data_IF_175183273524
#
_entry.id   IF_175183273524
#
_cell.length_a   1.000
_cell.length_b   1.000
_cell.length_c   1.000
_cell.angle_alpha   90.00
_cell.angle_beta   90.00
_cell.angle_gamma   90.00
#
_symmetry.space_group_name_H-M   'P 1'
#
loop_
_entity.id
_entity.type
_entity.pdbx_description
1 polymer ?
#
# COMPACT_ATOMS: atom_id res chain seq x y z
N UNK A 1 22.30 -18.83 -2.29
CA UNK A 1 22.54 -18.95 -0.70
C UNK A 1 23.84 -19.34 -0.04
N UNK A 2 24.32 -19.17 1.06
CA UNK A 2 25.28 -20.56 1.52
C UNK A 2 24.31 -21.94 1.96
N UNK A 3 25.59 -22.23 1.44
CA UNK A 3 25.05 -24.28 1.77
C UNK A 3 24.62 -24.43 3.30
N UNK A 4 24.85 -24.35 4.31
CA UNK A 4 24.60 -24.42 5.40
C UNK A 4 23.72 -23.16 5.74
N UNK A 5 23.12 -22.36 5.28
CA UNK A 5 21.90 -21.43 5.60
C UNK A 5 20.74 -22.62 4.80
N UNK A 6 20.61 -22.92 3.86
CA UNK A 6 19.89 -23.80 2.82
C UNK A 6 20.15 -24.58 3.78
N UNK A 7 20.75 -25.65 4.59
CA UNK A 7 20.68 -27.12 5.33
C UNK A 7 19.25 -26.97 6.43
N UNK A 8 19.94 -25.74 6.96
CA UNK A 8 19.15 -24.86 8.21
C UNK A 8 17.91 -24.10 7.87
N UNK A 9 17.23 -24.21 6.61
CA UNK A 9 15.68 -23.46 6.29
C UNK A 9 15.27 -24.77 5.78
N UNK A 10 15.82 -26.13 5.46
CA UNK A 10 15.19 -27.41 5.09
C UNK A 10 14.84 -28.39 6.77
N UNK A 11 15.65 -27.88 7.49
CA UNK A 11 15.28 -28.71 8.71
C UNK A 11 14.03 -27.81 9.58
N UNK A 12 14.11 -26.20 9.44
CA UNK A 12 12.73 -25.62 9.91
C UNK A 12 11.35 -26.51 8.73
N UNK A 13 11.73 -26.25 7.52
CA UNK A 13 10.56 -26.89 7.15
C UNK A 13 10.20 -27.94 7.24
N UNK A 14 11.00 -29.11 7.77
CA UNK A 14 10.64 -30.60 8.26
C UNK A 14 10.08 -30.22 9.39
N UNK A 15 10.20 -29.38 10.19
CA UNK A 15 9.47 -29.31 11.50
C UNK A 15 8.30 -28.67 11.39
N UNK A 16 8.07 -27.60 10.49
CA UNK A 16 7.10 -26.85 11.03
C UNK A 16 6.24 -26.78 9.85
N UNK A 17 6.27 -27.18 8.38
CA UNK A 17 5.60 -27.01 7.37
C UNK A 17 5.79 -25.76 6.46
N UNK A 18 4.81 -25.26 5.75
CA UNK A 18 4.87 -24.02 4.94
C UNK A 18 4.84 -22.74 5.65
N UNK A 19 5.46 -22.11 5.87
CA UNK A 19 6.12 -20.86 6.37
C UNK A 19 6.15 -19.75 5.69
N UNK A 20 6.31 -18.55 6.28
CA UNK A 20 6.86 -17.38 5.23
C UNK A 20 7.93 -16.93 5.33
N UNK A 21 8.47 -16.71 4.71
CA UNK A 21 10.18 -16.46 4.91
C UNK A 21 10.67 -15.33 5.87
N UNK A 22 9.85 -14.37 6.53
CA UNK A 22 9.91 -13.45 7.43
C UNK A 22 10.40 -14.27 8.75
N UNK A 23 9.09 -15.33 8.98
CA UNK A 23 9.35 -15.79 10.30
C UNK A 23 10.70 -16.92 10.21
N UNK A 24 10.94 -17.42 9.22
CA UNK A 24 11.46 -19.05 9.24
C UNK A 24 13.27 -18.13 10.38
N UNK A 25 13.63 -17.13 10.47
CA UNK A 25 14.42 -16.69 11.20
C UNK A 25 14.16 -17.04 12.85
N UNK A 26 13.22 -16.52 13.03
CA UNK A 26 12.53 -16.40 14.81
C UNK A 26 11.42 -18.18 15.04
N UNK A 27 11.96 -18.85 13.84
CA UNK A 27 11.44 -20.83 14.12
C UNK A 27 12.89 -21.04 14.16
N UNK A 28 13.53 -20.67 13.39
CA UNK A 28 14.77 -21.26 13.40
C UNK A 28 15.45 -21.08 14.92
N UNK A 29 15.25 -19.93 15.41
CA UNK A 29 15.92 -19.61 16.56
C UNK A 29 15.04 -20.72 18.01
N UNK A 30 13.96 -20.73 17.49
CA UNK A 30 12.82 -21.87 18.47
C UNK A 30 13.38 -22.91 19.01
N UNK A 31 14.10 -23.25 17.75
CA UNK A 31 14.39 -24.91 17.64
C UNK A 31 15.18 -25.54 17.91
N UNK A 32 16.44 -24.04 17.62
CA UNK A 32 17.96 -23.88 18.24
C UNK A 32 17.87 -24.09 19.82
N UNK A 33 17.04 -23.31 19.99
CA UNK A 33 17.07 -23.09 21.53
C UNK A 33 16.64 -24.56 22.48
N UNK A 34 15.36 -25.55 21.34
CA UNK A 34 14.98 -26.40 21.85
C UNK A 34 15.68 -27.87 21.69
N UNK A 35 17.04 -27.24 21.11
CA UNK A 35 18.01 -28.39 20.66
C UNK A 35 17.67 -29.36 19.41
N UNK A 36 16.25 -28.82 19.01
CA UNK A 36 15.91 -29.84 17.38
C UNK A 36 16.71 -29.44 16.26
N UNK A 37 17.66 -28.28 16.05
CA UNK A 37 18.38 -28.25 14.90
C UNK A 37 19.63 -28.07 15.40
N UNK A 38 20.58 -28.20 14.45
CA UNK A 38 22.48 -28.14 15.63
C UNK A 38 22.92 -27.13 14.71
N UNK A 39 23.09 -26.11 14.12
CA UNK A 39 23.55 -25.09 13.77
C UNK A 39 22.25 -23.82 13.54
N UNK A 40 22.77 -22.58 13.61
CA UNK A 40 22.00 -21.60 13.66
C UNK A 40 22.87 -20.62 12.58
N UNK A 41 21.78 -19.54 12.16
CA UNK A 41 22.69 -18.67 10.99
C UNK A 41 23.51 -17.73 11.37
N UNK A 42 24.94 -17.62 10.83
CA UNK A 42 25.89 -17.16 11.10
C UNK A 42 25.75 -15.36 10.62
N UNK A 43 24.84 -14.46 11.29
CA UNK A 43 24.69 -13.26 10.42
C UNK A 43 25.00 -11.95 11.84
N UNK A 44 26.21 -11.38 11.68
CA UNK A 44 26.83 -10.56 12.89
C UNK A 44 26.01 -9.54 12.69
N UNK A 45 24.79 -8.99 12.34
CA UNK A 45 24.47 -7.98 11.93
C UNK A 45 23.21 -7.66 12.77
N UNK A 46 22.47 -6.22 13.28
CA UNK A 46 21.65 -6.02 13.75
C UNK A 46 20.44 -6.25 13.53
N UNK A 47 20.15 -6.79 11.82
CA UNK A 47 18.99 -7.59 11.56
C UNK A 47 19.06 -8.74 11.13
N UNK A 48 19.57 -9.87 11.71
CA UNK A 48 19.66 -11.20 10.87
C UNK A 48 18.22 -11.73 10.52
N UNK A 49 17.10 -11.39 10.76
CA UNK A 49 15.63 -11.85 10.03
C UNK A 49 15.37 -11.11 8.79
N UNK A 50 16.07 -10.03 8.77
CA UNK A 50 15.70 -9.08 7.28
C UNK A 50 16.50 -9.70 6.27
N UNK A 51 18.22 -10.07 6.99
CA UNK A 51 19.13 -10.81 6.06
C UNK A 51 18.69 -11.94 5.76
N UNK A 52 18.43 -12.72 6.06
CA UNK A 52 17.96 -14.34 6.43
C UNK A 52 16.77 -14.56 4.92
N UNK A 53 15.67 -13.71 5.21
CA UNK A 53 14.25 -13.51 4.25
C UNK A 53 14.55 -13.06 3.15
N UNK A 54 15.47 -11.88 3.16
CA UNK A 54 16.54 -11.63 2.03
C UNK A 54 17.36 -12.19 0.90
N UNK A 55 17.91 -13.36 1.84
CA UNK A 55 18.43 -14.45 1.28
C UNK A 55 17.85 -15.00 0.44
N UNK A 56 16.70 -15.63 1.17
CA UNK A 56 15.47 -16.74 0.88
C UNK A 56 15.39 -15.92 -0.55
N UNK A 57 14.54 -14.79 -0.65
CA UNK A 57 14.08 -14.16 -2.07
C UNK A 57 14.59 -14.19 -3.01
N UNK A 58 15.81 -13.48 -2.60
CA UNK A 58 17.20 -13.84 -3.89
C UNK A 58 17.38 -15.39 -4.27
N UNK A 59 17.24 -16.45 -3.45
CA UNK A 59 17.65 -17.76 -3.70
C UNK A 59 16.29 -18.18 -4.76
N UNK A 60 15.47 -18.06 -4.13
CA UNK A 60 14.27 -18.24 -4.91
C UNK A 60 13.98 -17.82 -6.24
N UNK A 61 14.43 -16.28 -6.52
CA UNK A 61 14.22 -15.76 -7.85
C UNK A 61 15.48 -15.88 -8.83
N UNK A 62 16.59 -16.32 -8.06
CA UNK A 62 17.91 -16.88 -8.77
C UNK A 62 18.01 -18.26 -9.68
N UNK A 63 16.83 -19.08 -9.22
CA UNK A 63 16.19 -20.39 -9.54
C UNK A 63 17.73 -21.19 -9.42
N UNK A 64 18.37 -21.35 -8.11
CA UNK A 64 19.72 -21.92 -7.38
C UNK A 64 18.48 -23.66 -7.19
N UNK A 65 19.19 -24.66 -7.19
CA UNK A 65 18.50 -25.99 -7.13
C UNK A 65 18.37 -26.02 -5.38
N UNK A 66 17.15 -25.56 -4.87
CA UNK A 66 17.06 -25.33 -3.90
C UNK A 66 16.21 -26.43 -3.07
N UNK A 67 15.54 -27.21 -1.96
CA UNK A 67 15.25 -28.34 -1.51
C UNK A 67 13.76 -27.45 -1.49
N UNK A 68 13.72 -26.48 -1.32
CA UNK A 68 12.48 -25.76 -0.89
C UNK A 68 12.07 -25.04 -2.31
N UNK A 69 10.38 -24.63 -1.90
CA UNK A 69 10.14 -23.89 -3.25
C UNK A 69 9.05 -23.21 -2.67
N UNK A 70 8.18 -22.09 -3.11
CA UNK A 70 7.32 -21.17 -2.96
C UNK A 70 6.10 -21.54 -3.06
N UNK A 71 5.20 -22.00 -2.19
CA UNK A 71 4.06 -22.66 -2.22
C UNK A 71 2.73 -21.71 -2.80
N UNK A 72 2.70 -20.76 -2.25
CA UNK A 72 1.90 -19.40 -2.41
C UNK A 72 2.76 -18.28 -2.40
N UNK A 73 1.80 -17.58 -3.29
CA UNK A 73 1.88 -16.08 -3.27
C UNK A 73 1.94 -14.83 -2.34
N UNK A 74 0.61 -15.25 -1.91
CA UNK A 74 -0.47 -14.67 -1.44
C UNK A 74 -1.00 -14.98 0.18
N UNK A 75 -0.43 -14.80 1.35
CA UNK A 75 0.91 -14.29 1.52
C UNK A 75 1.94 -15.61 1.34
N UNK A 76 3.30 -15.06 0.99
CA UNK A 76 4.27 -15.51 0.58
C UNK A 76 4.37 -16.71 1.27
N UNK A 77 4.20 -18.03 1.25
CA UNK A 77 4.94 -19.26 2.05
C UNK A 77 5.92 -20.34 1.01
N UNK A 78 6.88 -20.92 1.79
CA UNK A 78 7.66 -21.73 1.06
C UNK A 78 7.42 -23.03 1.59
N UNK A 79 7.76 -24.27 1.17
CA UNK A 79 7.52 -25.62 1.20
C UNK A 79 8.68 -26.13 0.95
N UNK A 80 8.91 -27.22 1.35
CA UNK A 80 9.75 -28.49 0.71
C UNK A 80 9.41 -28.69 -0.30
N UNK A 81 10.33 -29.25 -1.46
CA UNK A 81 9.94 -29.91 -2.62
C UNK A 81 9.02 -31.05 -2.79
N UNK A 82 9.04 -31.87 -1.44
CA UNK A 82 8.85 -33.47 -1.71
C UNK A 82 6.94 -33.20 -0.93
N UNK A 83 6.81 -32.28 0.00
CA UNK A 83 5.60 -31.77 0.63
C UNK A 83 4.99 -31.11 -0.18
N UNK A 84 4.92 -30.16 -1.62
CA UNK A 84 4.32 -29.65 -2.42
C UNK A 84 3.71 -30.47 -3.57
N UNK A 85 4.03 -32.19 -3.59
CA UNK A 85 3.05 -33.32 -4.24
C UNK A 85 1.70 -33.57 -3.90
N UNK A 86 0.67 -33.13 -2.92
CA UNK A 86 -0.39 -33.04 -2.71
C UNK A 86 -1.36 -32.37 -3.37
N UNK A 87 -1.99 -32.42 -4.77
CA UNK A 87 -2.79 -31.22 -5.77
C UNK A 87 -4.27 -31.54 -4.53
N UNK A 88 -4.36 -31.44 -3.21
CA UNK A 88 -5.18 -31.43 -2.74
C UNK A 88 -5.90 -31.05 -2.00
N UNK A 89 -6.56 -29.54 -2.19
CA UNK A 89 -7.41 -28.95 -1.41
C UNK A 89 -7.43 -27.46 -2.71
N UNK A 90 -8.69 -27.75 -2.71
CA UNK A 90 -9.99 -26.84 -3.37
C UNK A 90 -10.33 -26.00 -2.11
N UNK A 91 -9.73 -25.20 -1.75
CA UNK A 91 -10.05 -24.30 -0.25
C UNK A 91 -10.84 -23.16 -1.24
N UNK A 92 -11.98 -23.46 -1.34
CA UNK A 92 -12.84 -22.20 -1.88
C UNK A 92 -12.56 -20.92 -1.43
N UNK A 93 -12.56 -19.97 -2.12
CA UNK A 93 -12.15 -18.84 -1.83
C UNK A 93 -13.37 -18.01 -1.27
N UNK A 94 -13.03 -18.13 0.39
CA UNK A 94 -13.79 -17.07 0.69
C UNK A 94 -12.85 -15.49 0.91
N UNK A 95 -12.78 -15.16 0.15
CA UNK A 95 -12.25 -13.70 -0.09
C UNK A 95 -13.27 -12.73 0.90
N UNK A 96 -12.72 -12.88 2.23
CA UNK A 96 -13.07 -11.20 3.14
C UNK A 96 -13.38 -10.59 1.52
N UNK A 97 -14.18 -9.46 1.15
CA UNK A 97 -13.71 -8.80 0.16
C UNK A 97 -12.89 -7.78 0.58
N UNK A 98 -11.32 -7.70 0.30
CA UNK A 98 -10.17 -6.81 0.21
C UNK A 98 -11.03 -5.46 0.42
N UNK A 99 -11.07 -4.79 0.94
CA UNK A 99 -12.00 -3.55 1.00
C UNK A 99 -11.46 -2.88 -0.24
N UNK A 100 -11.61 -2.39 -1.27
CA UNK A 100 -11.05 -1.60 -2.07
C UNK A 100 -10.83 -0.40 -1.20
N UNK A 101 -9.28 -0.19 -1.21
CA UNK A 101 -8.89 1.08 -1.12
C UNK A 101 -9.59 2.16 -1.95
N UNK A 102 -10.27 2.80 -1.39
CA UNK A 102 -10.84 4.05 -1.97
C UNK A 102 -10.25 4.85 -2.22
N UNK A 103 -10.06 5.11 -3.21
CA UNK A 103 -9.33 6.58 -3.34
C UNK A 103 -9.80 7.20 -2.76
N UNK A 104 -9.05 8.41 -1.91
CA UNK A 104 -8.93 9.64 -1.42
C UNK A 104 -10.10 10.82 -1.78
N UNK A 105 -9.88 10.62 -3.91
CA UNK A 105 -10.64 11.34 -4.68
C UNK A 105 -12.06 10.77 -5.29
N UNK A 106 -12.21 9.55 -4.69
CA UNK A 106 -13.73 8.57 -4.55
C UNK A 106 -14.82 9.48 -3.91
N UNK A 107 -14.31 10.25 -2.71
CA UNK A 107 -15.14 10.82 -1.94
C UNK A 107 -15.53 12.60 -2.87
N UNK A 108 -14.64 12.85 -3.39
CA UNK A 108 -14.99 14.22 -3.91
C UNK A 108 -16.22 14.98 -4.58
N UNK A 109 -17.05 13.55 -5.37
CA UNK A 109 -17.74 13.88 -5.95
C UNK A 109 -19.08 14.38 -4.72
N UNK A 110 -19.14 13.87 -3.54
CA UNK A 110 -19.47 13.90 -2.31
C UNK A 110 -19.42 15.18 -1.64
N UNK A 111 -18.40 15.50 -1.55
CA UNK A 111 -17.91 16.59 -0.70
C UNK A 111 -18.59 17.88 -2.00
N UNK A 112 -18.35 17.45 -2.99
CA UNK A 112 -18.95 18.52 -4.01
C UNK A 112 -20.04 18.65 -4.18
N UNK A 113 -20.96 17.45 -3.39
CA UNK A 113 -22.55 17.38 -2.95
C UNK A 113 -22.77 18.79 -2.15
N UNK A 114 -22.18 17.90 -0.85
CA UNK A 114 -22.23 18.97 0.48
C UNK A 114 -22.24 20.51 0.33
N UNK A 115 -20.94 20.56 -0.42
CA UNK A 115 -20.28 22.11 -0.36
C UNK A 115 -21.07 22.85 -1.42
N UNK A 116 -22.10 22.48 -2.65
CA UNK A 116 -22.81 23.16 -3.26
C UNK A 116 -24.42 23.40 -2.49
N UNK A 117 -24.72 22.24 -1.71
CA UNK A 117 -25.91 22.24 -1.30
C UNK A 117 -25.75 22.87 0.36
N UNK A 118 -24.64 23.22 0.75
CA UNK A 118 -24.73 23.79 2.21
C UNK A 118 -24.92 25.54 1.70
N UNK A 119 -25.92 26.08 2.55
CA UNK A 119 -26.29 27.61 2.68
C UNK A 119 -25.25 28.73 2.15
N UNK A 120 -23.86 28.32 3.80
CA UNK A 120 -23.16 28.94 4.02
C UNK A 120 -21.82 28.94 3.01
N UNK A 121 -21.81 28.01 1.72
CA UNK A 121 -20.93 27.64 1.17
C UNK A 121 -21.17 27.61 -0.12
N UNK A 122 -22.52 27.15 -0.71
CA UNK A 122 -22.78 27.46 -1.72
C UNK A 122 -21.39 27.90 -3.17
N UNK A 123 -20.50 26.75 -3.35
CA UNK A 123 -19.23 26.70 -3.68
C UNK A 123 -19.48 25.76 -5.02
N UNK A 124 -18.89 25.79 -6.35
CA UNK A 124 -18.75 25.10 -7.21
C UNK A 124 -17.29 24.83 -6.99
N UNK A 125 -16.85 23.09 -6.95
CA UNK A 125 -15.49 22.68 -6.84
C UNK A 125 -15.29 21.84 -7.59
N UNK A 126 -13.70 21.72 -7.87
CA UNK A 126 -12.86 21.21 -8.64
C UNK A 126 -11.65 20.46 -7.99
N UNK A 127 -11.55 19.23 -8.59
CA UNK A 127 -10.68 18.55 -7.96
C UNK A 127 -9.50 19.29 -8.65
N UNK A 128 -7.94 19.25 -8.04
CA UNK A 128 -6.72 19.45 -8.93
C UNK A 128 -6.07 17.64 -8.77
N UNK A 129 -5.38 17.93 -10.06
CA UNK A 129 -4.87 16.61 -10.05
C UNK A 129 -2.82 16.64 -10.25
N UNK A 130 -2.51 16.90 -8.79
CA UNK A 130 -1.25 17.08 -8.64
C UNK A 130 -0.16 15.90 -9.12
N UNK A 131 -1.18 14.34 -9.39
CA UNK A 131 -0.30 13.45 -9.30
C UNK A 131 0.21 13.23 -10.74
N UNK A 132 0.24 14.08 -11.64
CA UNK A 132 0.80 14.33 -12.98
C UNK A 132 2.03 15.52 -12.64
N UNK A 133 2.47 16.01 -11.60
CA UNK A 133 3.42 16.70 -11.87
C UNK A 133 4.90 15.98 -11.93
N UNK A 134 5.07 16.70 -13.27
CA UNK A 134 6.68 15.92 -13.59
C UNK A 134 8.37 16.62 -13.09
N UNK A 135 7.50 17.83 -12.54
CA UNK A 135 8.63 19.04 -11.82
C UNK A 135 8.69 19.18 -10.79
N UNK A 136 8.61 18.18 -9.25
CA UNK A 136 8.88 18.19 -7.90
C UNK A 136 9.68 17.09 -7.58
N UNK A 137 10.29 16.85 -6.50
CA UNK A 137 10.73 15.61 -5.96
C UNK A 137 9.74 14.98 -5.13
N UNK A 138 9.52 14.13 -5.06
CA UNK A 138 8.18 13.32 -4.62
C UNK A 138 7.61 13.76 -3.01
N UNK A 139 6.51 14.31 -3.37
CA UNK A 139 6.36 14.86 -2.15
C UNK A 139 5.95 16.41 -1.67
N UNK A 140 6.33 16.55 -2.02
CA UNK A 140 6.45 18.27 -1.63
C UNK A 140 5.59 18.81 -1.61
N UNK A 141 4.93 18.84 -3.41
CA UNK A 141 3.37 19.41 -3.43
C UNK A 141 2.41 19.00 -2.90
N UNK A 142 2.46 17.63 -2.41
CA UNK A 142 1.23 17.27 -2.02
C UNK A 142 1.15 18.23 -0.51
N UNK A 143 2.07 19.27 0.14
CA UNK A 143 1.70 19.40 1.62
C UNK A 143 1.58 21.01 1.06
N UNK A 144 1.87 21.43 -0.62
CA UNK A 144 2.09 23.01 -0.45
C UNK A 144 0.45 23.35 -1.43
N UNK A 145 -0.09 22.68 -1.70
CA UNK A 145 -1.14 22.71 -2.90
C UNK A 145 -2.52 21.47 -2.46
N UNK A 146 -3.97 22.41 -2.48
CA UNK A 146 -4.80 21.83 -1.81
C UNK A 146 -5.41 20.84 -3.10
N UNK A 147 -5.98 19.55 -2.85
CA UNK A 147 -6.65 18.21 -3.31
C UNK A 147 -7.59 19.13 -4.27
N UNK A 148 -8.61 19.92 -3.29
CA UNK A 148 -9.85 20.53 -4.62
C UNK A 148 -10.14 21.84 -3.85
N UNK A 149 -10.05 22.71 -4.84
CA UNK A 149 -10.84 24.37 -4.94
C UNK A 149 -12.05 24.29 -4.99
N UNK A 150 -12.47 25.97 -4.16
CA UNK A 150 -14.01 26.09 -4.52
C UNK A 150 -14.48 27.28 -4.95
N UNK A 151 -15.30 27.46 -5.64
CA UNK A 151 -15.58 29.07 -5.66
C UNK A 151 -17.05 29.43 -5.95
N UNK A 152 -17.25 30.11 -5.26
CA UNK A 152 -19.05 30.97 -4.99
C UNK A 152 -18.70 31.99 -6.05
N UNK A 153 -19.76 32.21 -6.34
CA UNK A 153 -20.17 33.31 -7.50
C UNK A 153 -21.38 34.42 -6.70
N UNK A 154 -20.64 35.30 -5.62
CA UNK A 154 -21.80 36.01 -5.52
C UNK A 154 -22.28 37.37 -5.88
N UNK A 155 -22.21 37.49 -6.98
CA UNK A 155 -22.68 38.23 -8.14
C UNK A 155 -24.37 37.37 -8.23
N UNK A 156 -24.12 36.27 -8.59
CA UNK A 156 -25.31 35.41 -9.05
C UNK A 156 -26.24 35.29 -7.85
N UNK A 157 -25.91 35.58 -6.54
CA UNK A 157 -26.95 35.73 -5.37
C UNK A 157 -27.12 36.99 -4.98
N UNK A 158 -27.02 38.03 -6.02
CA UNK A 158 -27.01 39.54 -5.82
C UNK A 158 -28.60 39.67 -5.82
N UNK A 159 -29.18 40.12 -5.13
CA UNK A 159 -30.91 40.59 -5.24
C UNK A 159 -30.90 41.65 -5.98
N UNK A 160 -30.14 42.46 -5.71
CA UNK A 160 -30.28 44.00 -6.18
C UNK A 160 -29.98 44.28 -8.04
N UNK A 161 -30.39 44.74 -8.80
CA UNK A 161 -30.06 44.82 -9.86
C UNK A 161 -29.36 45.97 -10.35
N UNK A 162 -29.17 47.08 -9.24
CA UNK A 162 -28.29 47.84 -9.29
C UNK A 162 -26.54 47.46 -9.07
N UNK A 163 -26.60 46.85 -8.15
CA UNK A 163 -25.20 46.10 -7.73
C UNK A 163 -24.73 45.41 -8.93
N UNK A 164 -25.82 44.14 -9.73
CA UNK A 164 -25.49 43.32 -10.99
C UNK A 164 -24.98 44.26 -11.85
N UNK A 165 -26.17 45.28 -12.23
CA UNK A 165 -25.43 46.13 -13.52
C UNK A 165 -23.98 46.92 -13.18
N UNK A 166 -23.41 47.12 -11.64
CA UNK A 166 -22.36 47.88 -11.44
C UNK A 166 -21.23 46.95 -11.45
N UNK A 167 -21.51 45.37 -11.02
CA UNK A 167 -20.55 44.58 -11.27
C UNK A 167 -20.00 44.00 -12.25
N UNK A 168 -21.43 44.55 -13.29
CA UNK A 168 -20.95 44.11 -14.67
C UNK A 168 -19.90 45.15 -15.83
N UNK A 169 -19.61 46.35 -15.00
CA UNK A 169 -18.81 47.23 -15.16
C UNK A 169 -17.00 46.74 -14.97
N UNK A 170 -17.24 46.04 -14.31
CA UNK A 170 -15.55 45.15 -14.20
C UNK A 170 -15.47 44.30 -14.87
N UNK A 171 -14.36 44.82 -15.10
CA UNK A 171 -13.54 42.67 -16.61
C UNK A 171 -13.45 42.04 -15.68
N UNK A 172 -13.16 41.57 -14.29
CA UNK A 172 -13.38 40.91 -13.47
C UNK A 172 -14.49 40.80 -13.05
N UNK A 173 -15.65 39.50 -12.85
CA UNK A 173 -16.86 39.45 -11.46
C UNK A 173 -16.26 39.09 -10.62
N UNK A 174 -16.95 39.50 -9.64
CA UNK A 174 -16.63 39.40 -7.98
C UNK A 174 -16.92 37.53 -7.47
N UNK A 175 -15.69 36.97 -7.47
CA UNK A 175 -15.39 36.01 -7.12
C UNK A 175 -14.82 35.72 -6.12
N UNK A 176 -15.24 34.70 -4.32
CA UNK A 176 -14.56 34.38 -3.57
C UNK A 176 -14.53 33.06 -3.75
N UNK A 177 -12.48 32.88 -3.83
CA UNK A 177 -12.30 31.75 -3.07
C UNK A 177 -12.27 31.38 -1.99
N UNK A 178 -12.83 29.78 -1.48
CA UNK A 178 -12.78 28.93 -0.85
C UNK A 178 -11.53 28.24 -0.52
N UNK A 179 -11.18 28.36 0.24
CA UNK A 179 -9.42 27.41 1.08
C UNK A 179 -9.56 26.78 1.84
#
# INVERSE_FOLDING_TARGET
MKPQDVEIVQSVLEITGPISPTEVYDKAKELFEKGEITNMFDYGGNTPDRSVSAFIYTALNKGEELPFLKAQEKPVLIALKDAAKEPGLNIEKISVPSAKVAHERDLHPFLTYMAYYNENLKCYTKTIFHEESVKSPKGTDRWLYPDMVGVRFLHAELSNENLIAFSKKFDTLPVKALN
#
